data_IF_024763936475
#
_entry.id   IF_024763936475
#
_cell.length_a   1.000
_cell.length_b   1.000
_cell.length_c   1.000
_cell.angle_alpha   90.00
_cell.angle_beta   90.00
_cell.angle_gamma   90.00
#
_symmetry.space_group_name_H-M   'P 1'
#
loop_
_entity.id
_entity.type
_entity.pdbx_description
1 polymer ?
#
# COMPACT_ATOMS: atom_id res chain seq x y z
N UNK A 1 22.73 -9.57 35.06
CA UNK A 1 23.33 -9.53 34.13
C UNK A 1 22.62 -8.89 32.60
N UNK A 2 21.51 -7.81 32.52
CA UNK A 2 21.49 -6.99 31.60
C UNK A 2 21.24 -7.58 29.62
N UNK A 3 19.77 -7.98 29.78
CA UNK A 3 19.17 -7.97 28.31
C UNK A 3 18.93 -6.65 28.08
N UNK A 4 19.59 -5.39 27.86
CA UNK A 4 19.20 -4.29 27.45
C UNK A 4 18.96 -4.83 25.77
N UNK A 5 17.83 -4.99 25.40
CA UNK A 5 17.19 -4.91 23.99
C UNK A 5 16.41 -3.51 24.10
N UNK A 6 17.82 -2.74 23.09
CA UNK A 6 17.37 -1.47 22.43
C UNK A 6 15.82 -1.16 22.02
N UNK A 7 15.17 -0.21 22.84
CA UNK A 7 15.49 1.01 23.82
C UNK A 7 14.13 1.16 23.99
N UNK A 8 13.89 2.24 25.39
CA UNK A 8 12.88 2.51 25.66
C UNK A 8 11.66 3.41 24.59
N UNK A 9 10.97 2.62 24.66
CA UNK A 9 9.58 2.65 24.19
C UNK A 9 9.18 2.27 22.62
N UNK A 10 9.66 1.38 22.07
CA UNK A 10 8.82 0.50 21.31
C UNK A 10 8.75 -0.70 21.18
N UNK A 11 7.47 -1.47 20.63
CA UNK A 11 7.19 -2.99 20.26
C UNK A 11 7.78 -2.94 18.94
N UNK A 12 9.10 -3.66 19.34
CA UNK A 12 9.46 -4.96 18.37
C UNK A 12 8.85 -5.71 18.06
N UNK A 13 7.88 -5.45 17.10
CA UNK A 13 6.80 -6.68 16.57
C UNK A 13 7.26 -6.82 15.10
N UNK A 14 8.24 -7.42 14.53
CA UNK A 14 7.61 -8.38 12.94
C UNK A 14 6.61 -9.07 12.96
N UNK A 15 6.26 -8.82 14.06
CA UNK A 15 4.70 -9.72 13.86
C UNK A 15 4.09 -9.09 12.37
N UNK A 16 3.09 -9.58 12.01
CA UNK A 16 1.66 -8.72 11.15
C UNK A 16 0.85 -8.30 12.57
N UNK A 17 0.69 -7.06 11.85
CA UNK A 17 -0.23 -5.93 12.80
C UNK A 17 0.81 -5.03 13.21
N UNK A 18 2.38 -5.30 13.61
CA UNK A 18 3.55 -4.70 13.72
C UNK A 18 3.60 -3.06 13.34
N UNK A 19 4.21 -2.16 13.92
CA UNK A 19 4.98 -1.18 13.57
C UNK A 19 6.13 -1.27 14.75
N UNK A 20 7.19 -0.73 13.94
CA UNK A 20 8.49 -0.11 14.46
C UNK A 20 8.99 1.17 14.03
N UNK A 21 9.71 1.95 14.65
CA UNK A 21 10.45 3.17 14.13
C UNK A 21 11.69 2.65 14.52
N UNK A 22 12.64 3.26 13.91
CA UNK A 22 14.68 3.41 14.07
C UNK A 22 14.76 4.76 13.74
N UNK A 23 15.68 4.71 14.36
CA UNK A 23 15.94 6.57 14.41
C UNK A 23 18.05 5.99 13.42
N UNK A 24 17.95 6.53 12.31
CA UNK A 24 19.04 6.75 11.69
C UNK A 24 20.29 7.42 11.94
N UNK A 25 20.27 8.25 12.59
CA UNK A 25 21.23 9.23 13.93
C UNK A 25 21.73 8.37 14.68
N UNK A 26 21.54 7.24 15.48
CA UNK A 26 21.00 6.26 16.61
C UNK A 26 21.31 4.92 16.11
N UNK A 27 21.95 4.37 14.96
CA UNK A 27 22.53 3.36 14.90
C UNK A 27 20.97 2.51 14.34
N UNK A 28 20.07 3.06 14.02
CA UNK A 28 18.61 2.81 13.65
C UNK A 28 18.72 1.59 12.12
N UNK A 29 18.21 0.53 12.54
CA UNK A 29 18.24 -0.44 11.28
C UNK A 29 17.05 -0.88 10.42
N UNK A 30 17.09 -1.48 9.08
CA UNK A 30 16.35 -1.37 8.38
C UNK A 30 16.10 -2.90 8.46
N UNK A 31 14.60 -4.01 8.43
CA UNK A 31 14.43 -5.07 8.09
C UNK A 31 13.46 -5.37 7.18
N UNK A 32 13.82 -6.20 6.17
CA UNK A 32 12.76 -6.60 5.15
C UNK A 32 11.74 -7.54 5.94
N UNK A 33 12.26 -8.16 7.07
CA UNK A 33 11.24 -9.08 7.55
C UNK A 33 9.96 -7.90 8.34
N UNK A 34 10.45 -7.06 8.92
CA UNK A 34 9.81 -5.85 9.27
C UNK A 34 8.65 -5.09 8.78
N UNK A 35 8.61 -5.06 6.96
CA UNK A 35 8.00 -4.76 5.91
C UNK A 35 7.20 -5.55 5.62
N UNK A 36 7.72 -6.87 5.41
CA UNK A 36 6.91 -8.34 4.84
C UNK A 36 7.76 -8.88 3.13
N UNK A 37 7.19 -9.57 2.86
CA UNK A 37 7.43 -10.25 1.33
C UNK A 37 6.77 -9.40 0.71
N UNK A 38 5.30 -9.18 0.74
CA UNK A 38 4.56 -8.43 -0.34
C UNK A 38 4.44 -6.74 -0.21
N UNK A 39 5.75 -6.66 -0.50
CA UNK A 39 6.23 -4.75 -0.34
C UNK A 39 5.30 -3.76 -0.78
N UNK A 40 4.47 -3.07 -0.34
CA UNK A 40 3.47 -2.11 -0.66
C UNK A 40 2.18 -3.07 -0.79
N UNK A 41 1.85 -4.51 -0.42
CA UNK A 41 0.58 -4.97 0.07
C UNK A 41 -0.35 -3.71 0.39
N UNK A 42 -1.59 -3.22 -0.20
CA UNK A 42 -2.13 -2.61 0.26
C UNK A 42 -3.59 -2.49 -0.28
N UNK A 43 -4.55 -1.22 -0.21
CA UNK A 43 -5.94 -1.15 -0.57
C UNK A 43 -6.18 0.17 -1.03
N UNK A 44 -7.34 -0.19 -2.41
CA UNK A 44 -7.72 1.12 -2.90
C UNK A 44 -9.11 0.92 -3.07
N UNK A 45 -9.56 2.09 -1.86
CA UNK A 45 -11.15 1.93 -2.42
C UNK A 45 -11.87 3.44 -3.36
N UNK A 46 -12.54 2.68 -4.52
CA UNK A 46 -13.13 3.87 -5.05
C UNK A 46 -14.88 4.21 -4.71
N UNK A 47 -15.47 5.13 -5.30
CA UNK A 47 -16.65 5.61 -4.49
C UNK A 47 -17.71 5.05 -6.17
N UNK A 48 -18.53 5.16 -5.82
CA UNK A 48 -19.89 5.74 -7.24
C UNK A 48 -20.79 6.15 -6.83
N UNK A 49 -21.85 6.51 -7.60
CA UNK A 49 -22.93 7.27 -7.53
C UNK A 49 -24.00 6.29 -7.36
N UNK A 50 -24.08 4.97 -7.63
CA UNK A 50 -24.87 4.29 -7.46
C UNK A 50 -25.07 3.52 -6.02
N UNK A 51 -26.08 2.90 -6.00
CA UNK A 51 -26.82 2.23 -5.11
C UNK A 51 -27.03 0.73 -5.27
N UNK A 52 -27.99 0.05 -4.51
CA UNK A 52 -27.95 -1.13 -4.44
C UNK A 52 -29.31 -1.77 -5.55
N UNK A 53 -30.31 -0.70 -5.85
CA UNK A 53 -30.73 -1.02 -7.12
C UNK A 53 -30.18 -0.86 -8.92
N UNK A 54 -29.00 -0.36 -8.61
CA UNK A 54 -28.68 0.34 -10.16
C UNK A 54 -27.74 -0.69 -10.32
N UNK A 55 -27.24 -2.12 -9.41
CA UNK A 55 -26.56 -3.22 -9.86
C UNK A 55 -27.11 -4.19 -9.45
N UNK A 56 -27.90 -4.46 -8.39
CA UNK A 56 -28.69 -5.77 -7.88
C UNK A 56 -29.06 -6.75 -8.81
N UNK A 57 -29.83 -6.34 -10.29
CA UNK A 57 -29.58 -7.19 -11.17
C UNK A 57 -28.97 -7.27 -12.53
N UNK A 58 -28.10 -6.76 -12.43
CA UNK A 58 -26.65 -7.23 -12.96
C UNK A 58 -25.59 -7.51 -12.05
N UNK A 59 -25.55 -7.68 -11.14
CA UNK A 59 -24.65 -8.16 -10.28
C UNK A 59 -23.71 -9.09 -10.07
N UNK A 60 -24.49 -10.58 -10.94
CA UNK A 60 -23.91 -11.55 -11.47
C UNK A 60 -23.21 -11.17 -13.42
N UNK A 61 -23.76 -10.72 -13.53
CA UNK A 61 -23.26 -10.12 -14.63
C UNK A 61 -21.65 -9.70 -14.55
N UNK A 62 -21.69 -8.45 -13.72
CA UNK A 62 -20.63 -7.84 -13.52
C UNK A 62 -19.90 -8.18 -13.11
N UNK A 63 -19.93 -8.97 -12.07
CA UNK A 63 -19.09 -10.35 -11.29
C UNK A 63 -18.36 -11.10 -12.55
N UNK A 64 -18.80 -11.72 -13.27
CA UNK A 64 -18.20 -12.33 -13.99
C UNK A 64 -17.60 -11.24 -15.36
N UNK A 65 -17.77 -10.16 -15.51
CA UNK A 65 -17.16 -8.99 -16.36
C UNK A 65 -16.16 -9.07 -15.70
N UNK A 66 -16.22 -8.59 -14.08
CA UNK A 66 -14.71 -8.44 -13.81
C UNK A 66 -13.99 -9.68 -13.67
N UNK A 67 -14.37 -10.34 -13.25
CA UNK A 67 -13.43 -11.77 -12.98
C UNK A 67 -12.68 -12.02 -14.42
N UNK A 68 -13.75 -12.41 -15.54
CA UNK A 68 -12.58 -12.20 -17.18
C UNK A 68 -12.29 -11.26 -17.49
N UNK A 69 -12.05 -9.90 -17.07
CA UNK A 69 -10.98 -8.32 -17.66
C UNK A 69 -9.87 -8.25 -16.31
N UNK A 70 -9.88 -8.61 -14.98
CA UNK A 70 -9.05 -7.96 -14.39
C UNK A 70 -8.52 -9.82 -13.88
N UNK A 71 -7.20 -9.99 -14.14
CA UNK A 71 -6.48 -11.45 -13.52
C UNK A 71 -5.86 -11.47 -12.19
N UNK A 72 -6.94 -12.88 -12.49
CA UNK A 72 -6.32 -12.91 -10.67
C UNK A 72 -6.21 -14.51 -10.47
N UNK A 73 -5.62 -15.17 -9.70
CA UNK A 73 -4.80 -16.34 -9.34
C UNK A 73 -3.51 -16.69 -9.96
N UNK A 74 -2.97 -17.37 -9.06
CA UNK A 74 -1.50 -17.78 -8.79
C UNK A 74 -1.13 -17.89 -10.54
N UNK A 75 0.11 -17.72 -11.09
CA UNK A 75 0.55 -17.92 -12.07
C UNK A 75 0.03 -16.76 -13.69
N UNK A 76 -1.44 -16.12 -12.85
CA UNK A 76 -2.17 -15.17 -13.86
C UNK A 76 -1.33 -14.27 -14.37
N UNK A 77 -1.29 -14.20 -15.66
CA UNK A 77 -0.06 -13.00 -16.50
C UNK A 77 -1.30 -12.05 -17.54
N UNK A 78 -0.91 -10.60 -17.04
CA UNK A 78 -1.46 -9.31 -17.72
C UNK A 78 -1.63 -9.25 -18.88
N UNK A 79 -2.57 -8.76 -20.09
CA UNK A 79 -2.54 -8.68 -21.35
C UNK A 79 -1.77 -7.43 -21.64
N UNK A 80 -1.12 -6.81 -20.29
CA UNK A 80 -0.20 -5.82 -20.54
C UNK A 80 1.36 -6.13 -20.53
N UNK A 81 1.81 -5.94 -21.67
CA UNK A 81 3.37 -6.28 -22.32
C UNK A 81 3.97 -5.50 -22.42
N UNK A 82 5.10 -5.32 -21.20
CA UNK A 82 6.03 -4.48 -21.20
C UNK A 82 7.33 -4.77 -21.59
N UNK A 83 8.14 -4.15 -22.27
CA UNK A 83 9.63 -4.41 -22.01
C UNK A 83 10.98 -4.19 -20.74
N UNK A 84 11.80 -4.60 -20.81
CA UNK A 84 12.64 -4.44 -19.27
C UNK A 84 12.50 -2.64 -18.96
N UNK A 85 13.11 -2.18 -19.92
CA UNK A 85 13.28 -0.73 -19.82
C UNK A 85 12.03 0.04 -19.73
N UNK A 86 10.74 -0.18 -20.03
CA UNK A 86 9.17 0.45 -19.40
C UNK A 86 9.30 -0.46 -18.27
N UNK A 87 9.77 -1.13 -17.35
CA UNK A 87 9.12 -2.12 -16.46
C UNK A 87 9.92 -0.91 -15.48
N UNK A 88 11.56 -0.82 -15.80
CA UNK A 88 11.79 -0.09 -14.93
C UNK A 88 11.75 1.38 -14.84
N UNK A 89 11.15 2.18 -16.03
CA UNK A 89 10.18 3.48 -16.14
C UNK A 89 9.02 2.90 -14.86
N UNK A 90 8.11 2.15 -14.88
CA UNK A 90 7.24 1.60 -13.63
C UNK A 90 7.59 1.84 -12.39
N UNK A 91 8.63 1.27 -11.73
CA UNK A 91 9.64 1.19 -10.47
C UNK A 91 9.99 2.59 -10.21
N UNK A 92 10.77 3.80 -11.18
CA UNK A 92 10.56 4.87 -10.97
C UNK A 92 9.55 5.67 -10.77
N UNK A 93 8.75 5.38 -11.34
CA UNK A 93 7.34 6.82 -11.50
C UNK A 93 6.06 6.13 -10.85
N UNK A 94 6.31 4.66 -10.34
CA UNK A 94 4.93 4.49 -9.76
C UNK A 94 3.61 4.70 -10.84
N UNK A 95 2.67 4.88 -9.73
CA UNK A 95 0.96 5.53 -10.73
C UNK A 95 1.03 6.46 -11.68
N UNK A 96 2.17 7.17 -11.43
CA UNK A 96 2.52 8.17 -12.41
C UNK A 96 2.49 8.17 -13.67
N UNK A 97 3.39 6.60 -13.98
CA UNK A 97 3.33 5.97 -15.13
C UNK A 97 2.37 5.56 -15.59
N UNK A 98 1.16 5.03 -14.69
CA UNK A 98 -0.10 4.33 -15.27
C UNK A 98 -0.45 5.71 -15.83
N UNK A 99 -0.71 6.71 -15.34
CA UNK A 99 -1.80 7.53 -15.31
C UNK A 99 -1.22 8.62 -16.83
N UNK A 100 -0.10 8.50 -16.80
CA UNK A 100 1.16 9.25 -18.32
C UNK A 100 0.43 8.21 -19.36
N UNK A 101 0.09 6.85 -19.04
CA UNK A 101 -0.05 6.07 -20.13
C UNK A 101 -1.85 5.69 -20.39
N UNK A 102 -2.67 6.23 -19.92
CA UNK A 102 -3.92 6.87 -19.49
C UNK A 102 -4.82 5.60 -18.61
N UNK A 103 -4.31 5.12 -17.52
CA UNK A 103 -4.49 4.42 -17.26
C UNK A 103 -5.39 4.80 -15.84
N UNK A 104 -6.51 5.80 -15.65
CA UNK A 104 -6.75 7.19 -14.73
C UNK A 104 -6.40 8.37 -14.72
N UNK A 105 -6.41 8.96 -13.64
CA UNK A 105 -6.11 10.75 -13.96
C UNK A 105 -5.40 11.27 -13.27
N UNK A 106 -5.21 12.41 -13.28
CA UNK A 106 -4.37 13.20 -11.77
C UNK A 106 -4.92 13.17 -11.17
N UNK A 107 -6.20 13.49 -10.34
CA UNK A 107 -6.90 13.32 -9.07
C UNK A 107 -6.86 12.27 -8.12
N UNK A 108 -6.69 10.98 -9.19
CA UNK A 108 -5.99 9.83 -8.65
C UNK A 108 -4.62 9.26 -7.97
N UNK A 109 -3.66 10.23 -8.52
CA UNK A 109 -2.72 10.61 -7.67
C UNK A 109 -2.52 11.35 -6.71
N UNK A 110 -3.60 12.57 -6.39
CA UNK A 110 -3.97 13.21 -5.11
C UNK A 110 -4.49 12.19 -4.43
N UNK A 111 -5.03 11.16 -4.53
CA UNK A 111 -5.54 10.45 -3.65
C UNK A 111 -5.01 9.11 -3.16
N UNK A 112 -3.80 9.17 -3.74
CA UNK A 112 -2.94 8.08 -3.41
C UNK A 112 -2.28 8.19 -2.39
N UNK A 113 -1.50 7.71 -1.59
CA UNK A 113 -0.51 7.48 -0.33
C UNK A 113 0.47 7.64 -1.04
N UNK A 114 1.21 9.10 -1.08
CA UNK A 114 2.95 10.04 -1.44
C UNK A 114 2.51 10.13 -3.16
N UNK A 115 1.59 10.32 -3.29
CA UNK A 115 0.64 10.55 -4.58
C UNK A 115 1.38 9.50 -5.74
N UNK A 116 1.30 8.00 -5.16
CA UNK A 116 1.88 6.98 -5.27
C UNK A 116 3.25 6.56 -6.27
N UNK A 117 3.97 7.18 -5.61
CA UNK A 117 5.46 7.00 -6.01
C UNK A 117 6.17 7.63 -4.45
N UNK A 118 6.67 6.58 -4.74
CA UNK A 118 7.78 6.50 -3.01
C UNK A 118 9.46 7.21 -4.09
N UNK A 119 10.01 8.12 -3.46
CA UNK A 119 11.45 8.88 -4.29
C UNK A 119 12.70 7.67 -3.22
N UNK A 120 13.66 7.71 -4.10
CA UNK A 120 14.66 7.45 -3.96
C UNK A 120 14.43 5.41 -4.37
N UNK A 121 13.52 5.03 -4.84
CA UNK A 121 13.53 3.97 -6.05
C UNK A 121 14.72 4.05 -6.95
N UNK A 122 15.35 2.82 -6.87
CA UNK A 122 16.35 2.62 -7.88
C UNK A 122 16.00 0.80 -8.50
N UNK A 123 15.93 1.42 -10.15
CA UNK A 123 15.40 -0.84 -10.45
C UNK A 123 16.10 -0.88 -10.42
N UNK A 124 18.16 -0.31 -10.40
CA UNK A 124 18.85 -1.08 -10.77
C UNK A 124 19.50 -1.74 -9.14
N UNK A 125 18.74 -1.65 -7.78
CA UNK A 125 18.65 -2.36 -6.84
C UNK A 125 17.92 -3.54 -6.86
N UNK A 126 16.71 -4.00 -8.16
CA UNK A 126 15.93 -4.63 -7.96
C UNK A 126 16.98 -6.08 -8.92
N UNK A 127 16.64 -6.84 -8.38
CA UNK A 127 17.45 -8.24 -9.28
C UNK A 127 17.06 -9.05 -10.29
N UNK A 128 17.45 -9.11 -11.47
CA UNK A 128 16.94 -9.59 -12.66
C UNK A 128 16.12 -10.61 -12.25
N UNK A 129 15.99 -11.39 -11.68
CA UNK A 129 14.82 -12.38 -10.64
C UNK A 129 13.55 -11.68 -10.62
N UNK A 130 13.50 -10.69 -9.82
CA UNK A 130 12.64 -9.88 -9.35
C UNK A 130 11.39 -9.44 -10.45
N UNK A 131 12.75 -8.70 -11.40
CA UNK A 131 12.26 -8.57 -12.98
C UNK A 131 11.15 -9.15 -13.87
N UNK A 132 11.94 -10.67 -13.82
CA UNK A 132 11.37 -11.67 -14.57
C UNK A 132 10.05 -12.27 -13.85
N UNK A 133 10.09 -12.17 -12.27
CA UNK A 133 8.96 -12.53 -11.94
C UNK A 133 7.69 -11.39 -12.45
N UNK A 134 8.06 -10.46 -11.67
CA UNK A 134 7.13 -8.67 -12.32
C UNK A 134 6.83 -8.99 -13.47
N UNK A 135 7.24 -9.00 -14.46
CA UNK A 135 7.16 -8.36 -15.79
C UNK A 135 5.98 -8.39 -16.51
N UNK A 136 5.42 -9.96 -15.97
CA UNK A 136 3.91 -10.52 -16.36
C UNK A 136 2.90 -10.52 -15.71
N UNK A 137 2.96 -9.72 -14.71
CA UNK A 137 2.25 -9.44 -13.57
C UNK A 137 1.41 -8.28 -13.20
N UNK A 138 2.06 -7.34 -13.95
CA UNK A 138 1.20 -5.89 -13.78
C UNK A 138 -0.27 -5.81 -14.26
N UNK A 139 -0.69 -5.26 -13.52
CA UNK A 139 -2.37 -5.18 -13.74
C UNK A 139 -3.34 -6.56 -12.98
N UNK A 140 -2.58 -7.16 -12.52
CA UNK A 140 -3.16 -8.40 -11.75
C UNK A 140 -3.20 -8.40 -10.37
N UNK A 141 -4.47 -8.92 -9.71
CA UNK A 141 -4.77 -9.47 -8.21
C UNK A 141 -3.61 -9.97 -7.35
N UNK A 142 -3.71 -11.21 -7.97
CA UNK A 142 -2.84 -12.55 -7.46
C UNK A 142 -3.82 -13.68 -6.76
N UNK A 143 -3.13 -13.78 -6.01
CA UNK A 143 -3.93 -14.92 -4.72
C UNK A 143 -3.64 -14.65 -3.56
N UNK A 144 -3.72 -15.45 -2.58
CA UNK A 144 -3.84 -15.56 -1.21
C UNK A 144 -5.19 -14.70 -0.65
N UNK A 145 -5.06 -13.89 0.11
CA UNK A 145 -5.95 -12.29 0.45
C UNK A 145 -6.20 -11.01 -0.44
N UNK A 146 -5.87 -11.47 -1.55
CA UNK A 146 -5.98 -10.11 -2.62
C UNK A 146 -7.51 -10.62 -3.37
N UNK A 147 -8.30 -9.37 -3.57
CA UNK A 147 -9.48 -9.12 -4.16
C UNK A 147 -10.01 -8.26 -4.57
N UNK A 148 -10.91 -7.93 -5.68
CA UNK A 148 -11.88 -6.85 -5.96
C UNK A 148 -13.19 -7.46 -5.30
N UNK A 149 -13.36 -6.22 -4.54
CA UNK A 149 -14.61 -6.40 -3.88
C UNK A 149 -16.01 -5.60 -4.42
N UNK A 150 -17.39 -5.40 -4.50
CA UNK A 150 -18.37 -4.59 -4.51
C UNK A 150 -18.79 -4.81 -3.31
N UNK A 151 -19.14 -3.35 -2.40
CA UNK A 151 -19.63 -3.62 -1.68
C UNK A 151 -20.87 -2.43 -1.18
N UNK A 152 -21.32 -2.56 -0.34
CA UNK A 152 -22.68 -1.67 0.07
C UNK A 152 -22.01 -0.70 1.37
N UNK A 153 -22.23 0.29 1.59
CA UNK A 153 -21.88 1.01 2.53
C UNK A 153 -23.37 1.19 3.58
N UNK A 154 -23.12 0.45 4.32
CA UNK A 154 -24.40 -0.14 5.80
C UNK A 154 -25.05 0.90 6.40
N UNK A 155 -23.58 1.53 7.10
CA UNK A 155 -23.36 2.47 8.14
C UNK A 155 -22.58 3.32 7.98
N UNK A 156 -22.79 4.85 8.48
CA UNK A 156 -21.59 5.70 8.80
C UNK A 156 -21.93 6.26 10.05
N UNK A 157 -20.49 6.08 11.00
CA UNK A 157 -20.84 6.62 12.39
C UNK A 157 -20.18 8.09 12.31
N UNK A 158 -19.64 8.65 10.91
CA UNK A 158 -18.72 9.96 11.39
C UNK A 158 -20.07 10.92 10.17
N UNK A 159 -20.48 11.66 10.22
CA UNK A 159 -21.70 12.03 8.88
C UNK A 159 -20.26 13.45 7.69
N UNK A 160 -19.59 13.76 8.97
CA UNK A 160 -18.98 15.12 8.65
C UNK A 160 -17.49 14.51 7.98
N UNK A 161 -16.96 13.86 8.25
CA UNK A 161 -15.93 13.02 7.51
C UNK A 161 -16.52 12.05 6.50
N UNK A 162 -17.31 11.36 6.21
CA UNK A 162 -18.41 10.81 5.09
C UNK A 162 -18.32 11.55 4.04
N UNK A 163 -19.13 12.59 4.35
CA UNK A 163 -19.21 13.73 3.17
C UNK A 163 -18.03 14.20 2.86
N UNK A 164 -17.00 14.63 3.39
CA UNK A 164 -15.43 14.80 2.58
C UNK A 164 -14.86 13.36 1.73
N UNK A 165 -15.26 12.45 2.30
CA UNK A 165 -14.60 11.12 1.73
C UNK A 165 -15.70 11.00 0.55
N UNK A 166 -16.74 11.50 0.28
CA UNK A 166 -17.71 11.26 -0.64
C UNK A 166 -18.55 9.93 -0.53
N UNK A 167 -18.68 9.85 0.64
CA UNK A 167 -18.96 8.48 1.10
C UNK A 167 -20.62 8.69 1.61
N UNK A 168 -21.67 7.78 1.20
CA UNK A 168 -23.20 8.04 1.56
C UNK A 168 -23.17 6.21 2.46
N UNK A 169 -24.51 6.55 2.80
CA UNK A 169 -25.24 5.36 3.14
C UNK A 169 -26.09 4.90 1.73
N UNK A 170 -26.07 3.35 1.66
CA UNK A 170 -26.47 2.41 0.37
C UNK A 170 -25.49 2.83 -0.83
N UNK A 171 -24.61 3.36 -0.64
CA UNK A 171 -23.83 3.71 -1.41
C UNK A 171 -23.16 2.53 -2.21
N UNK A 172 -22.68 2.07 -3.51
CA UNK A 172 -22.09 1.11 -3.58
C UNK A 172 -20.52 1.64 -3.85
N UNK A 173 -19.25 0.92 -3.41
CA UNK A 173 -18.45 1.39 -3.47
C UNK A 173 -17.51 -0.11 -3.34
N UNK A 174 -16.43 0.32 -4.42
CA UNK A 174 -15.51 -0.95 -4.88
C UNK A 174 -14.27 -0.93 -4.02
N UNK A 175 -13.54 -2.02 -3.69
CA UNK A 175 -12.43 -2.35 -3.00
C UNK A 175 -11.47 -3.49 -3.60
N UNK A 176 -9.95 -2.64 -3.91
CA UNK A 176 -9.07 -3.48 -4.46
C UNK A 176 -8.12 -3.90 -3.27
N UNK A 177 -7.48 -4.89 -3.20
CA UNK A 177 -7.04 -5.41 -2.36
C UNK A 177 -5.76 -5.93 -3.58
N UNK A 178 -4.78 -5.47 -3.26
CA UNK A 178 -3.25 -6.36 -4.04
C UNK A 178 -1.93 -5.37 -3.73
N UNK A 179 -0.91 -6.47 -4.04
CA UNK A 179 0.71 -5.48 -3.92
C UNK A 179 1.54 -5.47 -4.82
N UNK A 180 2.52 -5.70 -4.80
CA UNK A 180 3.73 -5.79 -5.54
C UNK A 180 4.08 -7.19 -6.48
N UNK A 181 3.20 -8.10 -6.24
CA UNK A 181 2.64 -9.46 -6.93
C UNK A 181 4.74 -10.01 -6.49
N UNK A 182 4.36 -11.24 -7.43
CA UNK A 182 6.08 -11.77 -7.50
C UNK A 182 7.48 -10.74 -7.61
N UNK A 183 6.93 -9.39 -7.88
CA UNK A 183 8.31 -8.44 -7.55
C UNK A 183 8.66 -8.46 -6.30
N UNK A 184 7.90 -8.04 -5.39
CA UNK A 184 8.28 -7.32 -4.15
C UNK A 184 8.70 -8.58 -3.23
N UNK A 185 7.64 -9.65 -3.40
CA UNK A 185 8.26 -10.54 -2.93
C UNK A 185 10.00 -11.22 -3.43
N UNK A 186 10.46 -11.28 -4.04
CA UNK A 186 11.51 -11.56 -4.86
C UNK A 186 12.43 -10.46 -3.97
N UNK A 187 12.39 -9.45 -3.90
CA UNK A 187 13.11 -8.20 -3.48
C UNK A 187 13.36 -8.17 -2.14
N UNK A 188 11.91 -8.81 -1.28
CA UNK A 188 12.16 -8.51 0.33
C UNK A 188 13.37 -10.44 0.06
N UNK A 189 13.02 -11.37 -0.61
CA UNK A 189 13.80 -12.67 -0.37
C UNK A 189 15.45 -12.19 -0.90
N UNK A 190 15.20 -11.61 -2.08
CA UNK A 190 17.00 -11.05 -2.07
C UNK A 190 17.33 -10.45 -1.19
N UNK A 191 16.90 -9.68 -0.38
CA UNK A 191 17.65 -8.88 0.45
C UNK A 191 17.85 -9.69 1.83
N UNK A 192 16.49 -10.24 2.52
CA UNK A 192 16.70 -11.12 3.26
C UNK A 192 18.05 -11.68 3.47
N UNK A 193 18.45 -12.82 2.47
CA UNK A 193 19.71 -13.62 2.28
C UNK A 193 20.86 -12.43 2.38
N UNK A 194 20.82 -11.35 1.64
CA UNK A 194 21.96 -10.35 1.95
C UNK A 194 22.19 -9.64 3.39
N UNK A 195 20.89 -9.64 3.97
CA UNK A 195 21.02 -9.08 5.33
C UNK A 195 21.30 -9.77 6.67
N UNK A 196 21.33 -11.41 6.19
CA UNK A 196 21.86 -12.54 7.07
C UNK A 196 23.20 -11.94 6.83
N UNK A 197 23.97 -11.77 6.25
CA UNK A 197 25.42 -11.27 5.90
C UNK A 197 25.67 -9.85 6.52
N UNK A 198 24.80 -8.93 6.47
CA UNK A 198 25.47 -7.66 7.20
C UNK A 198 24.94 -8.10 9.07
N UNK A 199 24.14 -8.46 9.40
CA UNK A 199 24.11 -9.34 11.11
C UNK A 199 25.48 -9.40 11.35
N UNK A 200 25.90 -9.96 10.76
CA UNK A 200 27.66 -10.46 11.04
C UNK A 200 28.59 -9.38 10.76
N UNK A 201 28.37 -8.53 9.58
CA UNK A 201 29.00 -8.26 9.13
C UNK A 201 29.34 -6.41 10.51
N UNK A 202 28.41 -6.34 10.58
CA UNK A 202 27.80 -4.70 11.59
C UNK A 202 27.93 -5.49 13.03
N UNK A 203 27.76 -6.77 13.58
CA UNK A 203 27.73 -7.06 14.90
C UNK A 203 26.57 -7.04 15.64
N UNK A 204 25.47 -7.17 15.06
CA UNK A 204 24.23 -6.90 15.34
C UNK A 204 23.85 -7.96 16.00
N UNK A 205 23.35 -7.99 17.16
CA UNK A 205 22.92 -9.11 18.17
C UNK A 205 21.24 -9.12 17.90
N UNK A 206 21.07 -10.41 17.47
CA UNK A 206 19.73 -11.12 16.77
C UNK A 206 18.97 -12.21 17.90
N UNK A 207 18.29 -11.55 18.42
CA UNK A 207 16.72 -12.98 19.58
C UNK A 207 16.34 -13.54 18.38
N UNK A 208 16.15 -13.92 17.11
CA UNK A 208 15.60 -14.36 16.22
C UNK A 208 16.69 -14.46 14.47
N UNK A 209 16.73 -15.06 13.95
CA UNK A 209 17.47 -15.27 12.81
C UNK A 209 16.58 -14.47 11.77
N UNK A 210 14.97 -14.69 11.36
CA UNK A 210 14.10 -13.81 10.61
C UNK A 210 14.16 -12.64 10.81
N UNK A 211 14.72 -11.92 11.94
CA UNK A 211 14.72 -10.53 12.51
C UNK A 211 15.93 -9.94 11.82
N UNK A 212 16.67 -10.42 10.38
CA UNK A 212 17.91 -10.11 9.46
C UNK A 212 17.52 -8.46 9.22
N UNK A 213 18.58 -7.89 9.48
CA UNK A 213 18.43 -6.17 9.03
C UNK A 213 19.61 -6.12 8.83
N UNK A 214 20.43 -4.73 8.44
CA UNK A 214 21.48 -3.58 8.54
C UNK A 214 21.04 -2.12 8.65
N UNK A 215 22.30 -1.66 9.29
CA UNK A 215 21.94 0.20 9.64
C UNK A 215 21.13 0.60 8.62
N UNK A 216 20.56 1.45 8.74
CA UNK A 216 19.81 2.34 7.93
C UNK A 216 20.49 3.13 6.65
N UNK A 217 22.01 3.74 7.37
CA UNK A 217 23.01 4.47 6.70
C UNK A 217 23.71 3.16 5.92
N UNK A 218 23.96 2.13 5.83
CA UNK A 218 25.01 0.96 5.44
C UNK A 218 24.60 0.96 4.14
N UNK A 219 25.64 0.38 2.97
CA UNK A 219 24.99 0.02 1.61
C UNK A 219 24.10 -1.11 1.60
N UNK A 220 23.78 -1.81 2.43
CA UNK A 220 23.22 -3.28 2.37
C UNK A 220 21.71 -2.39 2.64
N UNK A 221 21.71 -1.22 3.65
CA UNK A 221 19.93 -0.74 4.15
C UNK A 221 20.11 0.18 3.10
N UNK A 222 20.45 0.78 2.11
CA UNK A 222 20.03 1.28 1.63
C UNK A 222 19.56 1.16 0.30
N UNK A 223 20.24 0.07 -0.35
CA UNK A 223 20.15 -0.77 -1.33
C UNK A 223 19.02 -1.16 -1.34
N UNK A 224 18.92 -1.98 -0.01
CA UNK A 224 17.76 -2.44 0.34
C UNK A 224 16.49 -1.31 0.33
N UNK A 225 16.09 -0.17 0.87
CA UNK A 225 15.41 0.91 1.00
C UNK A 225 14.90 1.17 -0.93
N UNK A 226 16.09 1.40 -1.65
CA UNK A 226 16.17 1.89 -2.44
C UNK A 226 15.09 0.13 -4.13
N UNK A 227 15.24 -0.58 -3.01
CA UNK A 227 14.69 -1.71 -3.85
C UNK A 227 13.14 -1.98 -3.42
N UNK A 228 13.03 -1.93 -2.24
CA UNK A 228 11.42 -1.53 -1.38
C UNK A 228 10.84 -0.59 -2.04
N UNK A 229 11.59 0.70 -2.31
CA UNK A 229 10.52 1.97 -3.04
C UNK A 229 10.06 1.44 -4.21
N UNK A 230 11.46 0.92 -4.99
CA UNK A 230 10.66 0.60 -6.50
C UNK A 230 9.56 -0.22 -6.35
N UNK A 231 9.70 -1.60 -5.66
CA UNK A 231 8.78 -2.43 -5.24
C UNK A 231 6.92 -1.59 -4.87
N UNK A 232 7.38 -0.67 -4.24
CA UNK A 232 6.06 0.19 -3.50
C UNK A 232 5.93 0.83 -4.55
N UNK A 233 6.52 1.28 -5.70
CA UNK A 233 5.96 1.95 -6.81
C UNK A 233 5.42 0.93 -8.19
N UNK A 234 6.19 -0.35 -7.88
CA UNK A 234 5.13 -0.96 -9.36
C UNK A 234 3.96 -1.17 -8.53
N UNK A 235 3.77 -1.95 -6.84
CA UNK A 235 2.18 -2.04 -6.40
C UNK A 235 1.56 -0.55 -6.47
N UNK A 236 1.67 0.71 -6.26
CA UNK A 236 0.62 1.69 -6.60
C UNK A 236 0.27 1.83 -8.36
N UNK A 237 1.57 1.30 -9.11
CA UNK A 237 0.70 1.37 -10.59
C UNK A 237 0.42 -0.32 -10.90
N UNK A 238 0.24 -1.45 -10.10
CA UNK A 238 -0.83 -2.22 -10.31
C UNK A 238 -1.72 -2.28 -9.75
N UNK A 239 -2.45 -1.74 -8.78
CA UNK A 239 -3.57 -0.63 -8.18
C UNK A 239 -4.31 0.21 -9.33
N UNK A 240 -3.70 1.14 -9.92
CA UNK A 240 -4.03 2.06 -10.86
C UNK A 240 -4.28 1.66 -11.59
N UNK A 241 -3.77 0.49 -12.12
CA UNK A 241 -4.07 0.08 -13.35
C UNK A 241 -5.27 -1.18 -13.26
N UNK A 242 -5.44 -1.89 -12.18
CA UNK A 242 -6.52 -2.56 -12.30
C UNK A 242 -7.83 -1.39 -11.90
N UNK A 243 -7.92 -0.41 -11.17
CA UNK A 243 -8.50 0.68 -11.06
C UNK A 243 -9.44 1.06 -12.09
N UNK A 244 -8.54 1.66 -13.13
CA UNK A 244 -9.08 1.82 -14.34
C UNK A 244 -9.48 0.24 -15.37
N UNK A 245 -9.30 -0.55 -15.17
CA UNK A 245 -10.17 -1.64 -16.25
C UNK A 245 -11.22 -2.16 -15.30
N UNK A 246 -11.41 -1.74 -13.89
CA UNK A 246 -12.94 -2.10 -13.13
C UNK A 246 -13.56 -0.58 -13.28
N UNK A 247 -13.44 0.66 -13.90
CA UNK A 247 -14.16 1.46 -14.50
C UNK A 247 -14.52 1.17 -15.57
N UNK A 248 -13.60 0.69 -16.76
CA UNK A 248 -13.96 0.43 -17.89
C UNK A 248 -15.10 -0.78 -17.94
N UNK A 249 -14.79 -2.07 -17.12
CA UNK A 249 -15.92 -2.84 -17.22
C UNK A 249 -17.03 -2.50 -16.40
N UNK A 250 -17.61 -1.86 -15.29
CA UNK A 250 -18.12 -0.72 -15.10
C UNK A 250 -19.30 -0.15 -15.99
N UNK A 251 -18.14 0.65 -16.72
CA UNK A 251 -19.02 1.47 -17.87
C UNK A 251 -19.72 0.43 -18.72
N UNK A 252 -19.05 -0.78 -19.51
CA UNK A 252 -19.70 -1.28 -20.45
C UNK A 252 -20.68 -2.17 -20.06
N UNK A 253 -20.57 -2.59 -18.61
CA UNK A 253 -21.77 -3.66 -18.00
C UNK A 253 -23.30 -2.80 -17.60
N UNK A 254 -22.33 -1.40 -16.91
CA UNK A 254 -24.06 -1.05 -16.69
C UNK A 254 -24.51 -0.15 -18.14
N UNK A 255 -23.69 0.16 -18.96
CA UNK A 255 -23.59 1.17 -20.17
C UNK A 255 -24.19 2.67 -19.13
N UNK A 256 -23.23 3.32 -18.94
CA UNK A 256 -23.07 4.32 -18.01
C UNK A 256 -21.69 4.86 -17.79
N UNK A 257 -22.12 6.61 -18.84
CA UNK A 257 -20.85 7.77 -18.62
C UNK A 257 -19.85 7.42 -17.35
N UNK A 258 -19.06 7.56 -17.52
CA UNK A 258 -17.81 7.72 -16.49
C UNK A 258 -18.29 8.91 -15.43
N UNK A 259 -19.43 9.55 -15.83
CA UNK A 259 -19.85 11.16 -14.83
C UNK A 259 -21.17 10.28 -14.35
N UNK A 260 -21.69 9.44 -14.98
CA UNK A 260 -22.82 8.91 -14.20
C UNK A 260 -22.21 7.78 -13.34
N UNK A 261 -21.15 7.22 -13.45
CA UNK A 261 -20.87 6.26 -12.28
C UNK A 261 -20.12 6.73 -11.08
N UNK A 262 -19.18 8.20 -11.39
CA UNK A 262 -18.48 8.22 -10.52
C UNK A 262 -17.39 7.67 -9.87
N UNK A 263 -16.82 6.98 -10.19
CA UNK A 263 -16.03 5.79 -9.77
C UNK A 263 -14.59 6.85 -9.30
N UNK A 264 -14.72 7.92 -8.61
CA UNK A 264 -13.38 8.65 -8.26
C UNK A 264 -12.70 7.87 -6.64
N UNK A 265 -11.31 7.86 -7.14
CA UNK A 265 -10.67 7.20 -5.97
C UNK A 265 -10.74 7.84 -4.57
N UNK A 266 -11.67 7.49 -3.81
CA UNK A 266 -11.62 7.99 -2.28
C UNK A 266 -10.21 7.85 -1.49
N UNK A 267 -9.50 6.66 -1.53
CA UNK A 267 -7.87 6.45 -0.98
C UNK A 267 -7.14 5.26 -1.83
N UNK A 268 -5.87 5.39 -1.52
CA UNK A 268 -5.00 3.89 -2.09
C UNK A 268 -4.14 4.18 -0.53
N UNK A 269 -3.98 3.25 0.62
CA UNK A 269 -3.12 3.07 1.34
C UNK A 269 -1.93 1.87 1.31
N UNK A 270 -1.44 1.81 2.22
CA UNK A 270 -0.56 1.01 1.69
C UNK A 270 -0.21 -0.06 3.56
N UNK A 271 -0.20 -0.95 3.40
CA UNK A 271 -0.04 -2.30 4.53
C UNK A 271 1.09 -2.68 4.98
N UNK A 272 2.26 -2.51 4.44
CA UNK A 272 3.46 -3.33 4.01
C UNK A 272 4.56 -2.37 3.41
N UNK A 273 5.06 -1.17 4.61
CA UNK A 273 6.17 -0.35 3.72
C UNK A 273 6.92 -0.12 4.94
N UNK A 274 7.83 0.19 4.77
CA UNK A 274 9.04 1.55 5.51
C UNK A 274 9.25 2.69 4.86
N UNK A 275 8.79 3.73 5.86
CA UNK A 275 8.86 5.16 5.46
C UNK A 275 9.99 6.10 6.48
N UNK A 276 10.49 6.70 5.63
CA UNK A 276 11.21 8.14 6.42
C UNK A 276 10.16 8.96 6.86
N UNK A 277 9.48 9.36 7.90
CA UNK A 277 8.33 10.39 8.48
C UNK A 277 9.12 11.20 9.68
N UNK A 278 8.68 12.16 9.98
CA UNK A 278 8.84 13.17 10.69
C UNK A 278 8.52 13.06 12.29
N UNK A 279 8.43 12.57 13.28
CA UNK A 279 7.93 12.37 14.53
C UNK A 279 8.43 12.98 15.50
N UNK A 280 7.61 13.28 17.12
CA UNK A 280 8.33 13.53 18.04
C UNK A 280 8.72 12.49 18.89
N UNK A 281 10.14 12.54 19.38
CA UNK A 281 10.62 11.48 19.85
C UNK A 281 11.59 12.49 21.01
N UNK A 282 10.57 11.86 22.54
CA UNK A 282 11.46 12.41 24.09
C UNK A 282 11.24 14.32 23.64
N UNK A 283 9.81 14.53 22.87
CA UNK A 283 9.84 15.99 22.78
C UNK A 283 10.67 16.82 21.86
N UNK A 284 11.27 16.23 20.83
CA UNK A 284 12.14 16.59 19.80
C UNK A 284 11.70 16.11 18.35
N UNK A 285 11.38 17.12 17.53
CA UNK A 285 11.37 16.22 16.07
C UNK A 285 12.16 15.26 15.81
N UNK A 286 12.26 14.47 14.91
CA UNK A 286 13.34 13.57 14.54
C UNK A 286 13.15 12.90 13.61
N UNK A 287 13.80 12.79 12.52
CA UNK A 287 13.17 11.49 11.22
C UNK A 287 13.69 10.18 11.40
N UNK A 288 12.78 9.56 11.74
CA UNK A 288 12.82 8.23 11.90
C UNK A 288 12.27 7.36 10.65
N UNK A 289 12.37 6.03 10.44
CA UNK A 289 11.98 5.23 10.15
C UNK A 289 11.22 4.17 10.43
N UNK A 290 9.59 4.28 10.13
CA UNK A 290 8.72 3.65 10.16
C UNK A 290 8.11 2.27 9.79
N UNK A 291 8.58 1.44 10.02
CA UNK A 291 8.18 -0.29 9.56
C UNK A 291 6.68 -0.53 9.84
N UNK A 292 5.90 -1.16 8.86
CA UNK A 292 4.93 -0.85 9.01
C UNK A 292 4.67 -2.65 8.35
N UNK A 293 4.15 -3.51 8.74
CA UNK A 293 3.84 -4.88 8.36
C UNK A 293 2.15 -5.30 8.96
N UNK A 294 1.53 -5.13 7.45
CA UNK A 294 0.44 -5.42 8.43
C UNK A 294 -0.59 -4.22 9.17
N UNK A 295 0.34 -3.40 8.84
CA UNK A 295 -0.35 -1.71 9.48
C UNK A 295 -0.24 -0.21 8.66
N UNK A 296 -1.47 0.47 9.09
CA UNK A 296 -1.83 1.13 8.10
C UNK A 296 -1.07 2.85 8.65
N UNK A 297 -0.68 3.55 8.16
CA UNK A 297 -0.42 5.07 8.44
C UNK A 297 -2.03 5.51 8.76
N UNK A 298 -2.17 6.61 9.52
CA UNK A 298 -3.03 7.11 9.91
C UNK A 298 -2.90 8.72 10.36
N UNK A 299 -2.46 9.82 9.47
CA UNK A 299 -2.06 10.77 9.67
C UNK A 299 -3.65 12.21 9.79
N UNK A 300 -3.20 12.72 11.18
CA UNK A 300 -4.39 13.18 11.51
C UNK A 300 -4.99 14.35 10.10
N UNK A 301 -6.03 15.27 10.84
CA UNK A 301 -6.35 16.49 10.06
C UNK A 301 -4.94 17.54 9.96
N UNK A 302 -4.85 18.03 8.95
CA UNK A 302 -3.94 19.87 9.25
C UNK A 302 -2.36 18.44 8.73
N UNK A 303 -2.23 17.47 8.67
CA UNK A 303 -1.06 17.22 8.25
C UNK A 303 -0.20 17.58 7.81
N UNK A 304 1.01 17.63 7.09
CA UNK A 304 1.64 18.40 6.00
C UNK A 304 1.78 17.50 4.63
N UNK A 305 1.51 16.34 5.17
CA UNK A 305 1.83 15.29 3.90
C UNK A 305 0.63 15.14 3.49
N UNK A 306 -0.87 15.38 4.01
CA UNK A 306 -1.96 15.10 3.14
C UNK A 306 -2.41 15.80 2.27
N UNK A 307 -3.00 15.89 1.25
CA UNK A 307 -3.44 16.29 -0.06
C UNK A 307 -4.84 17.19 0.42
N UNK A 308 -4.87 18.37 0.09
CA UNK A 308 -6.06 19.38 0.38
C UNK A 308 -7.45 18.86 0.87
N UNK A 309 -7.54 17.68 0.15
CA UNK A 309 -9.34 16.93 0.33
C UNK A 309 -8.93 16.39 1.54
N UNK A 310 -7.82 16.17 1.87
CA UNK A 310 -8.13 15.23 3.79
C UNK A 310 -8.01 16.11 4.57
N UNK A 311 -7.49 17.73 4.52
CA UNK A 311 -7.11 18.56 5.23
C UNK A 311 -7.81 18.61 6.76
N UNK A 312 -9.00 18.68 6.26
CA UNK A 312 -10.06 19.06 7.32
C UNK A 312 -10.37 18.30 8.20
N UNK A 313 -9.99 17.11 7.68
CA UNK A 313 -10.46 15.90 8.57
C UNK A 313 -9.65 14.59 8.80
N UNK A 314 -8.94 14.50 8.49
CA UNK A 314 -7.62 13.59 8.73
C UNK A 314 -7.23 12.67 7.28
N UNK A 315 -6.33 11.68 7.35
CA UNK A 315 -6.03 10.39 6.82
C UNK A 315 -7.11 9.61 6.45
N UNK A 316 -7.41 9.27 5.16
CA UNK A 316 -8.65 7.60 5.22
C UNK A 316 -7.94 6.62 5.33
N UNK A 317 -8.16 5.63 6.34
CA UNK A 317 -7.52 4.68 6.62
C UNK A 317 -8.38 3.50 6.15
N UNK A 318 -7.94 2.30 5.45
CA UNK A 318 -9.09 1.29 4.86
C UNK A 318 -8.42 -0.17 5.44
N UNK A 319 -9.55 -0.76 6.21
CA UNK A 319 -9.66 -1.60 6.59
C UNK A 319 -10.67 -2.53 6.43
N UNK A 320 -9.63 -3.66 5.63
CA UNK A 320 -10.62 -4.38 5.02
C UNK A 320 -11.22 -6.19 5.59
N UNK A 321 -12.36 -6.31 5.93
CA UNK A 321 -12.16 -7.73 6.28
C UNK A 321 -11.69 -8.87 5.65
N UNK A 322 -12.03 -9.92 5.81
CA UNK A 322 -11.61 -11.45 4.97
C UNK A 322 -12.70 -11.30 4.14
N UNK A 323 -12.37 -12.02 3.12
CA UNK A 323 -13.13 -11.76 1.35
C UNK A 323 -14.94 -12.62 1.98
N UNK A 324 -15.48 -11.41 1.97
CA UNK A 324 -17.02 -11.60 2.30
C UNK A 324 -17.65 -11.27 3.23
N UNK A 325 -16.28 -10.77 4.57
CA UNK A 325 -16.77 -10.15 6.21
C UNK A 325 -16.83 -8.34 5.67
N UNK A 326 -17.26 -8.19 6.52
CA UNK A 326 -17.44 -6.22 6.66
C UNK A 326 -15.88 -5.91 6.51
N UNK A 327 -16.04 -4.70 5.80
CA UNK A 327 -14.80 -3.60 5.58
C UNK A 327 -15.42 -2.48 6.36
N UNK A 328 -14.45 -1.91 6.86
CA UNK A 328 -14.47 -0.05 7.18
C UNK A 328 -13.46 0.74 6.76
N UNK A 329 -14.11 1.96 6.73
CA UNK A 329 -13.01 3.64 6.19
C UNK A 329 -13.06 4.34 7.60
N UNK A 330 -11.71 4.36 8.01
CA UNK A 330 -11.66 5.07 9.32
C UNK A 330 -10.95 6.42 8.69
N UNK A 331 -10.62 7.15 10.03
CA UNK A 331 -9.77 8.32 9.75
C UNK A 331 -8.35 8.40 10.89
N UNK A 332 -7.12 8.91 10.18
CA UNK A 332 -6.30 9.15 10.99
C UNK A 332 -6.55 10.47 12.01
N UNK A 333 -5.85 9.76 13.50
CA UNK A 333 -6.34 10.81 14.61
C UNK A 333 -4.97 11.37 15.19
N UNK A 334 -4.78 12.54 16.02
CA UNK A 334 -3.95 13.10 16.66
C UNK A 334 -3.08 12.20 17.21
N UNK A 335 -3.87 11.50 18.42
CA UNK A 335 -3.40 10.17 19.24
C UNK A 335 -2.68 9.25 18.51
N UNK A 336 -2.99 8.57 16.94
CA UNK A 336 -1.94 7.77 16.36
C UNK A 336 -0.39 8.57 16.50
N UNK A 337 -0.69 9.82 16.41
CA UNK A 337 0.77 10.17 16.23
C UNK A 337 1.84 10.88 17.17
N UNK A 338 1.25 10.23 18.67
CA UNK A 338 1.38 10.14 19.77
C UNK A 338 1.83 8.76 20.44
N UNK A 339 0.90 7.71 20.20
CA UNK A 339 1.09 6.63 20.42
C UNK A 339 1.50 5.29 19.71
N UNK A 340 1.44 5.61 18.48
CA UNK A 340 1.54 4.69 17.38
C UNK A 340 2.70 5.24 16.10
N UNK A 341 3.21 5.90 16.23
CA UNK A 341 3.92 7.03 15.06
C UNK A 341 2.75 7.08 13.87
N UNK A 342 2.01 7.95 13.80
CA UNK A 342 0.92 8.17 13.02
C UNK A 342 0.14 6.78 12.33
N UNK A 343 0.31 5.43 12.92
CA UNK A 343 -0.42 4.02 12.42
C UNK A 343 -1.13 3.71 13.11
N UNK A 344 -2.22 2.70 12.19
CA UNK A 344 -3.47 1.84 12.54
C UNK A 344 -3.35 0.54 12.11
N UNK A 345 -4.55 -0.49 12.47
CA UNK A 345 -4.51 -1.54 12.44
C UNK A 345 -4.83 -1.54 10.67
N UNK A 346 -4.95 -2.88 9.94
CA UNK A 346 -5.30 -2.86 8.60
C UNK A 346 -5.98 -3.71 8.14
N UNK A 347 -6.76 -5.00 9.19
CA UNK A 347 -7.46 -5.51 8.65
C UNK A 347 -8.64 -5.27 9.94
N UNK A 348 -9.70 -6.23 9.74
CA UNK A 348 -10.95 -6.13 10.58
C UNK A 348 -10.99 -7.52 11.03
#
# INVERSE_FOLDING_TARGET
PEHNFIAENFVVSNCIGGVAATDPDEEGVISPGGIGYDVNCGIRLMRTNLTLPDVKDKLRHLLAALFNNIPCGLGSTSSLKLPFHELKQVLKKGAKWAVGRGYGSAEDLERTEDYGRMEGADPEKVSQRALKRGKNQLGTLGSGNHFLEIDLVEEIYLPQVAEVFGIARNQIVVTIHCGSRGLGYQVCDDYLARMRHAVDKYHISLPDRQLSCAPLTSPEGEDYFAGMAAAANYAWTNRQIIMHWTREVFQRVLNLSPRDLGMDLIYDVCHNIGKFEDHLVNGKKRRIFVHRKGATRAFPAHHPLLPSVYQSVGQPVLVPGDMGTNSYVMVGTPQAMEESWGSTCHGA
#
